data_IF_752163445093
#
_entry.id   IF_752163445093
#
_cell.length_a   1.000
_cell.length_b   1.000
_cell.length_c   1.000
_cell.angle_alpha   90.00
_cell.angle_beta   90.00
_cell.angle_gamma   90.00
#
_symmetry.space_group_name_H-M   'P 1'
#
loop_
_entity.id
_entity.type
_entity.pdbx_description
1 polymer ?
#
# COMPACT_ATOMS: atom_id res chain seq x y z
N UNK A 1 -8.71 38.71 -23.69
CA UNK A 1 -8.28 39.52 -22.05
C UNK A 1 -8.95 38.67 -21.08
N UNK A 2 -8.08 37.72 -20.14
CA UNK A 2 -8.32 37.00 -19.12
C UNK A 2 -7.86 37.55 -17.81
N UNK A 3 -8.89 38.11 -17.38
CA UNK A 3 -8.13 38.95 -15.66
C UNK A 3 -7.48 38.20 -15.02
N UNK A 4 -6.17 37.88 -14.53
CA UNK A 4 -5.59 37.74 -13.76
C UNK A 4 -6.16 37.94 -12.12
N UNK A 5 -6.96 37.12 -11.71
CA UNK A 5 -7.55 37.78 -10.16
C UNK A 5 -6.38 38.15 -9.38
N UNK A 6 -5.97 39.01 -8.95
CA UNK A 6 -4.82 38.59 -7.28
C UNK A 6 -5.41 38.24 -6.80
N UNK A 7 -5.05 36.64 -5.90
CA UNK A 7 -5.48 36.22 -4.61
C UNK A 7 -4.50 36.71 -3.52
N UNK A 8 -6.00 37.25 -2.98
CA UNK A 8 -5.00 38.06 -1.60
C UNK A 8 -4.51 36.86 -0.73
N UNK A 9 -3.51 37.50 0.40
CA UNK A 9 -2.95 36.33 1.52
C UNK A 9 -4.32 35.83 2.20
N UNK A 10 -5.21 36.16 2.05
CA UNK A 10 -6.38 36.10 3.38
C UNK A 10 -7.11 34.99 2.37
N UNK A 11 -7.00 34.50 0.76
CA UNK A 11 -7.47 33.70 0.09
C UNK A 11 -6.56 32.30 0.11
N UNK A 12 -5.82 32.90 -0.06
CA UNK A 12 -4.35 31.85 0.30
C UNK A 12 -4.58 30.61 1.69
N UNK A 13 -4.62 31.90 2.67
CA UNK A 13 -5.04 31.15 4.07
C UNK A 13 -6.14 30.32 3.78
N UNK A 14 -7.00 31.03 3.28
CA UNK A 14 -8.53 29.87 3.54
C UNK A 14 -8.31 29.13 2.61
N UNK A 15 -8.10 29.32 1.34
CA UNK A 15 -7.61 28.09 0.20
C UNK A 15 -6.79 27.07 0.70
N UNK A 16 -5.32 27.25 1.76
CA UNK A 16 -4.83 26.33 2.53
C UNK A 16 -5.96 25.66 3.42
N UNK A 17 -6.88 26.29 4.01
CA UNK A 17 -7.40 25.48 5.36
C UNK A 17 -8.57 24.54 4.43
N UNK A 18 -8.80 24.55 3.48
CA UNK A 18 -9.75 24.16 2.19
C UNK A 18 -8.66 22.85 1.93
N UNK A 19 -7.81 22.61 2.26
CA UNK A 19 -7.21 21.58 1.43
C UNK A 19 -6.37 20.89 3.04
N UNK A 20 -6.83 19.27 2.79
CA UNK A 20 -6.67 18.30 3.89
C UNK A 20 -4.74 18.83 4.30
N UNK A 21 -4.20 18.80 5.27
CA UNK A 21 -3.25 19.40 6.25
C UNK A 21 -3.23 18.61 6.94
N UNK A 22 -1.89 18.52 7.73
CA UNK A 22 -1.20 17.98 8.82
C UNK A 22 -1.77 18.96 9.88
N UNK A 23 -2.55 18.65 11.71
CA UNK A 23 -2.57 19.11 12.28
C UNK A 23 -1.96 18.16 13.77
N UNK A 24 -2.17 19.15 14.72
CA UNK A 24 -2.44 18.33 16.16
C UNK A 24 -3.37 18.31 16.29
N UNK A 25 -4.14 17.49 16.53
CA UNK A 25 -5.22 17.19 17.37
C UNK A 25 -5.16 16.83 19.20
N UNK A 26 -5.63 17.12 20.22
CA UNK A 26 -5.31 16.70 21.22
C UNK A 26 -6.95 16.36 22.38
N UNK A 27 -7.22 15.48 23.51
CA UNK A 27 -8.55 15.42 23.96
C UNK A 27 -8.78 16.94 24.75
N UNK A 28 -10.23 17.02 24.12
CA UNK A 28 -10.41 18.47 25.23
C UNK A 28 -11.33 17.69 26.32
N UNK A 29 -11.39 18.71 27.90
CA UNK A 29 -12.38 17.94 29.12
C UNK A 29 -13.30 17.78 28.47
N UNK A 30 -14.06 17.77 27.17
CA UNK A 30 -15.29 16.94 26.61
C UNK A 30 -15.09 15.73 25.83
N UNK A 31 -14.07 15.32 26.02
CA UNK A 31 -13.54 13.90 25.53
C UNK A 31 -13.93 13.51 24.06
N UNK A 32 -13.72 14.90 22.78
CA UNK A 32 -13.41 15.04 21.72
C UNK A 32 -11.91 15.18 21.26
N UNK A 33 -11.37 14.88 20.61
CA UNK A 33 -10.45 15.18 19.89
C UNK A 33 -10.43 16.73 19.09
N UNK A 34 -9.80 17.38 19.37
CA UNK A 34 -9.93 19.23 18.83
C UNK A 34 -8.48 19.34 18.41
N UNK A 35 -9.03 20.28 17.23
CA UNK A 35 -7.24 20.64 16.80
C UNK A 35 -6.83 21.59 17.78
N UNK A 36 -5.60 21.81 18.06
CA UNK A 36 -4.91 22.18 19.43
C UNK A 36 -3.57 22.88 18.55
N UNK A 37 -2.96 22.71 17.31
CA UNK A 37 -1.99 23.45 16.56
C UNK A 37 -2.05 23.28 14.67
N UNK A 38 -1.60 23.54 13.72
CA UNK A 38 -1.54 23.63 12.70
C UNK A 38 -1.86 24.64 11.68
N UNK A 39 -1.87 24.58 10.30
CA UNK A 39 -1.64 23.39 9.83
C UNK A 39 0.05 22.65 9.71
N UNK A 40 0.40 22.13 9.57
CA UNK A 40 2.00 21.70 9.43
C UNK A 40 2.03 20.91 8.02
N UNK A 41 3.26 21.27 7.45
CA UNK A 41 4.38 21.52 6.30
C UNK A 41 3.56 19.31 5.66
N UNK A 42 4.30 18.84 6.92
CA UNK A 42 4.30 17.32 6.60
C UNK A 42 3.98 16.82 8.06
N UNK A 43 4.38 15.20 8.29
CA UNK A 43 3.80 14.06 9.41
C UNK A 43 4.33 14.44 10.17
N UNK A 44 6.23 14.67 9.76
CA UNK A 44 7.18 15.04 10.60
C UNK A 44 7.08 15.91 11.42
N UNK A 45 6.97 16.77 10.71
CA UNK A 45 7.22 18.47 11.17
C UNK A 45 5.77 18.76 12.36
N UNK A 46 4.70 17.99 12.24
CA UNK A 46 3.48 17.74 13.20
C UNK A 46 4.26 16.80 14.36
N UNK A 47 4.61 15.88 14.53
CA UNK A 47 5.26 14.80 14.93
C UNK A 47 6.28 15.03 15.88
N UNK A 48 7.08 15.84 15.63
CA UNK A 48 8.23 17.04 15.91
C UNK A 48 7.56 17.99 17.23
N UNK A 49 6.28 18.68 17.14
CA UNK A 49 6.26 19.42 16.98
C UNK A 49 5.19 18.85 18.70
N UNK A 50 4.21 17.53 18.21
CA UNK A 50 3.52 16.87 19.08
C UNK A 50 4.71 16.53 20.52
N UNK A 51 6.29 16.15 19.97
CA UNK A 51 7.15 15.43 20.81
C UNK A 51 7.12 16.92 22.15
N UNK A 52 7.26 18.13 21.73
CA UNK A 52 7.87 19.13 22.39
C UNK A 52 6.38 19.51 23.32
N UNK A 53 5.23 19.13 23.05
CA UNK A 53 4.36 19.02 24.09
C UNK A 53 4.69 18.38 25.74
N UNK A 54 4.70 19.24 26.24
CA UNK A 54 4.76 18.93 27.66
C UNK A 54 3.90 18.00 28.11
N UNK A 55 4.24 16.55 29.18
CA UNK A 55 4.10 15.38 29.47
C UNK A 55 2.89 15.69 31.03
N UNK A 56 2.06 17.44 30.57
CA UNK A 56 1.39 17.47 31.84
C UNK A 56 0.23 18.02 31.28
N UNK A 57 0.13 18.58 30.21
CA UNK A 57 -0.49 19.79 29.66
C UNK A 57 -1.88 19.50 28.64
N UNK A 58 -2.09 18.50 27.92
CA UNK A 58 -2.75 17.45 26.97
C UNK A 58 -2.45 15.66 26.83
N UNK A 59 -2.40 14.84 27.67
CA UNK A 59 -2.41 13.33 27.53
C UNK A 59 -2.60 12.69 26.11
N UNK A 60 -2.65 12.82 25.08
CA UNK A 60 -2.78 12.36 23.93
C UNK A 60 -3.23 12.91 22.95
N UNK A 61 -1.76 14.63 22.62
CA UNK A 61 -1.67 15.30 21.64
C UNK A 61 -1.07 14.24 20.57
N UNK A 62 -1.39 14.40 19.18
CA UNK A 62 -0.61 13.28 18.11
C UNK A 62 -1.51 14.08 16.71
N UNK A 63 -0.28 13.75 15.50
CA UNK A 63 -0.16 14.12 14.48
C UNK A 63 -1.98 13.44 14.04
N UNK A 64 -2.30 14.25 13.06
CA UNK A 64 -3.93 13.87 12.30
C UNK A 64 -3.78 14.85 10.65
N UNK A 65 -4.33 14.25 9.62
CA UNK A 65 -4.55 14.62 8.69
C UNK A 65 -5.98 14.71 8.07
N UNK A 66 -6.28 15.87 7.98
CA UNK A 66 -7.50 15.95 7.42
C UNK A 66 -7.98 17.73 7.16
N UNK A 67 -9.16 18.35 7.80
CA UNK A 67 -9.91 19.26 7.04
C UNK A 67 -10.71 19.89 8.28
N UNK A 68 -10.19 20.91 9.03
CA UNK A 68 -10.44 21.68 10.17
C UNK A 68 -11.96 22.10 9.83
N UNK A 69 -12.84 21.67 10.96
CA UNK A 69 -14.26 22.10 10.89
C UNK A 69 -14.87 22.76 11.64
N UNK A 70 -15.82 23.61 11.74
CA UNK A 70 -16.18 24.82 12.05
C UNK A 70 -16.16 25.14 14.14
N UNK A 71 -16.45 23.56 14.18
CA UNK A 71 -16.78 23.32 15.60
C UNK A 71 -15.26 22.89 16.24
N UNK A 72 -13.87 23.28 15.30
CA UNK A 72 -12.80 23.03 15.75
C UNK A 72 -12.28 21.52 15.99
N UNK A 73 -13.34 20.39 15.39
CA UNK A 73 -13.05 18.76 14.99
C UNK A 73 -12.12 18.63 13.78
N UNK A 74 -11.60 18.31 13.77
CA UNK A 74 -10.63 17.68 12.60
C UNK A 74 -11.60 16.55 11.89
N UNK A 75 -12.03 16.59 10.12
CA UNK A 75 -12.50 15.77 9.75
C UNK A 75 -11.45 14.94 9.21
N UNK A 76 -10.86 13.30 9.43
CA UNK A 76 -10.35 13.09 9.17
C UNK A 76 -9.96 12.42 7.46
N UNK A 77 -8.86 12.66 7.09
CA UNK A 77 -8.81 12.45 5.36
C UNK A 77 -7.62 11.18 5.00
N UNK A 78 -7.73 10.35 4.38
CA UNK A 78 -6.54 9.38 3.84
C UNK A 78 -5.29 10.37 3.91
N UNK A 79 -4.30 9.93 4.55
CA UNK A 79 -2.84 10.78 4.21
C UNK A 79 -2.40 10.82 2.81
N UNK A 80 -1.54 11.38 2.54
CA UNK A 80 -0.65 11.83 1.05
C UNK A 80 -0.41 10.24 1.13
N UNK A 81 0.67 9.82 2.10
CA UNK A 81 1.22 8.45 2.18
C UNK A 81 0.45 7.56 2.45
N UNK A 82 -0.80 7.52 2.39
CA UNK A 82 -1.96 6.46 2.11
C UNK A 82 -2.35 6.45 0.93
N UNK A 83 -2.58 7.54 0.49
CA UNK A 83 -2.84 7.42 -0.78
C UNK A 83 -1.70 7.24 -2.38
N UNK A 84 -0.39 7.45 -1.65
CA UNK A 84 1.09 7.15 -2.76
C UNK A 84 0.95 5.53 -2.31
N UNK A 85 0.61 5.17 -1.97
CA UNK A 85 0.75 3.41 -1.17
C UNK A 85 -0.08 2.49 -1.83
N UNK A 86 -1.46 3.51 -1.95
CA UNK A 86 -2.51 2.60 -2.36
C UNK A 86 -2.63 2.62 -3.75
N UNK A 87 -1.72 3.78 -4.71
CA UNK A 87 -1.61 4.33 -6.05
C UNK A 87 -0.60 3.03 -6.67
N UNK A 88 -0.02 2.64 -5.79
CA UNK A 88 1.09 2.16 -6.23
C UNK A 88 0.96 0.21 -5.83
N UNK A 89 0.04 -0.07 -4.55
CA UNK A 89 -0.50 -1.34 -5.02
C UNK A 89 -1.16 -1.43 -6.03
N UNK A 90 -2.29 -0.35 -6.26
CA UNK A 90 -3.03 -0.78 -7.66
C UNK A 90 -2.03 -0.69 -9.44
N UNK A 91 -0.99 0.22 -8.94
CA UNK A 91 0.08 -0.11 -10.05
C UNK A 91 0.76 -1.61 -10.04
N UNK A 92 0.55 -2.45 -8.84
CA UNK A 92 1.06 -3.96 -9.13
C UNK A 92 -0.12 -4.72 -9.05
N UNK A 93 -1.33 -4.42 -9.12
CA UNK A 93 -2.45 -4.82 -9.51
C UNK A 93 -2.82 -5.17 -10.92
N UNK A 94 -2.83 -3.82 -11.72
CA UNK A 94 -2.26 -3.47 -13.40
C UNK A 94 -1.16 -4.78 -13.93
N UNK A 95 -0.54 -5.31 -13.45
CA UNK A 95 0.44 -6.50 -13.93
C UNK A 95 -0.22 -7.47 -13.69
N UNK A 96 -1.48 -8.03 -13.07
CA UNK A 96 -1.77 -9.13 -13.26
C UNK A 96 -2.33 -9.60 -14.66
N UNK A 97 -2.82 -10.90 -15.27
CA UNK A 97 -2.88 -10.80 -16.82
C UNK A 97 -4.57 -10.43 -16.71
N UNK A 98 -4.04 -10.41 -17.66
CA UNK A 98 -5.83 -9.54 -18.76
C UNK A 98 -7.02 -10.88 -17.97
N UNK A 99 -8.55 -10.20 -17.50
CA UNK A 99 -9.23 -10.93 -17.18
C UNK A 99 -8.76 -11.88 -15.67
N UNK A 100 -7.82 -11.46 -15.16
CA UNK A 100 -7.72 -12.62 -14.03
C UNK A 100 -8.95 -12.35 -13.01
N UNK A 101 -9.48 -11.37 -13.11
CA UNK A 101 -11.29 -10.81 -12.45
C UNK A 101 -12.00 -11.63 -13.16
N UNK A 102 -11.97 -12.11 -14.48
CA UNK A 102 -12.97 -11.78 -15.27
C UNK A 102 -14.12 -13.08 -14.96
N UNK A 103 -13.92 -14.26 -14.31
CA UNK A 103 -14.63 -15.62 -13.59
C UNK A 103 -15.17 -15.43 -11.94
N UNK A 104 -15.15 -13.88 -11.41
CA UNK A 104 -15.12 -13.71 -9.99
C UNK A 104 -15.52 -12.39 -10.06
N UNK A 105 -16.96 -12.36 -8.93
CA UNK A 105 -17.66 -11.29 -8.42
C UNK A 105 -16.09 -10.13 -7.56
N UNK A 106 -16.34 -8.79 -7.61
CA UNK A 106 -15.55 -7.62 -7.32
C UNK A 106 -15.62 -8.20 -5.21
N UNK A 107 -17.23 -9.02 -4.68
CA UNK A 107 -17.16 -9.33 -3.65
C UNK A 107 -16.68 -10.73 -3.46
N UNK A 108 -15.80 -11.22 -4.50
CA UNK A 108 -15.17 -12.34 -3.89
C UNK A 108 -14.21 -12.31 -2.68
N UNK A 109 -14.31 -13.56 -2.31
CA UNK A 109 -12.86 -13.54 -1.25
C UNK A 109 -11.66 -14.14 -2.37
N UNK A 110 -11.68 -14.47 -2.90
CA UNK A 110 -10.18 -14.54 -3.63
C UNK A 110 -10.03 -13.40 -4.48
N UNK A 111 -10.90 -12.20 -4.71
CA UNK A 111 -10.47 -10.89 -4.87
C UNK A 111 -9.54 -10.32 -4.21
N UNK A 112 -10.35 -10.47 -2.36
CA UNK A 112 -9.97 -10.13 -1.56
C UNK A 112 -8.52 -10.83 -1.35
N UNK A 113 -8.01 -11.64 -1.31
CA UNK A 113 -7.22 -12.42 -1.67
C UNK A 113 -6.15 -11.73 -2.06
N UNK A 114 -6.24 -11.55 -3.49
CA UNK A 114 -5.12 -10.95 -4.37
C UNK A 114 -4.66 -9.50 -3.91
N UNK A 115 -5.89 -8.87 -3.67
CA UNK A 115 -5.67 -7.49 -3.52
C UNK A 115 -4.12 -7.52 -1.63
N UNK A 116 -4.37 -8.26 -0.87
CA UNK A 116 -4.07 -8.80 0.33
C UNK A 116 -2.34 -9.08 -0.07
N UNK A 117 -2.62 -10.07 -0.87
CA UNK A 117 -1.40 -10.68 -1.39
C UNK A 117 -0.21 -9.65 -1.40
N UNK A 118 -0.96 -8.83 -2.62
CA UNK A 118 -0.43 -7.89 -3.72
C UNK A 118 0.14 -6.88 -2.54
N UNK A 119 -0.91 -6.23 -1.55
CA UNK A 119 -0.24 -5.38 -0.57
C UNK A 119 0.82 -5.78 0.03
N UNK A 120 0.83 -7.28 0.95
CA UNK A 120 2.16 -7.82 1.76
C UNK A 120 3.21 -8.13 0.69
N UNK A 121 3.10 -8.30 -0.76
CA UNK A 121 4.63 -8.17 -1.48
C UNK A 121 5.20 -6.62 -1.77
N UNK A 122 3.97 -5.70 -1.97
CA UNK A 122 4.72 -4.63 -2.45
C UNK A 122 5.01 -4.03 -0.97
N UNK A 123 4.49 -4.13 0.69
CA UNK A 123 5.25 -3.85 1.71
C UNK A 123 7.19 -3.90 2.05
N UNK A 124 6.63 -5.65 1.98
CA UNK A 124 8.37 -6.30 1.35
C UNK A 124 9.34 -5.94 0.52
N UNK A 125 8.92 -4.77 -0.66
CA UNK A 125 9.48 -4.87 -1.61
C UNK A 125 9.74 -5.22 -2.37
N UNK A 126 8.49 -6.55 -2.60
CA UNK A 126 8.96 -8.01 -3.94
C UNK A 126 7.40 -7.48 -4.90
N UNK A 127 8.15 -6.79 -5.71
CA UNK A 127 6.91 -6.59 -7.24
C UNK A 127 6.54 -7.51 -7.89
N UNK A 128 5.09 -7.50 -8.03
CA UNK A 128 4.76 -8.34 -9.29
C UNK A 128 5.90 -8.20 -10.64
N UNK A 129 5.47 -9.51 -11.08
CA UNK A 129 5.93 -10.03 -12.17
C UNK A 129 5.42 -8.67 -13.47
N UNK A 130 6.17 -7.86 -14.10
CA UNK A 130 5.87 -7.16 -15.50
C UNK A 130 6.54 -8.00 -16.65
N UNK A 131 5.77 -8.18 -17.63
CA UNK A 131 5.92 -8.89 -18.56
C UNK A 131 6.61 -7.98 -19.38
N UNK A 132 6.53 -6.52 -19.87
CA UNK A 132 7.51 -5.59 -20.17
C UNK A 132 8.17 -5.01 -19.49
N UNK A 133 8.19 -5.21 -18.33
CA UNK A 133 9.57 -4.78 -17.37
C UNK A 133 10.99 -5.17 -17.16
N UNK A 134 11.77 -4.75 -16.81
CA UNK A 134 13.04 -4.99 -16.87
C UNK A 134 13.67 -6.14 -15.78
N UNK A 135 13.09 -6.55 -14.59
CA UNK A 135 13.40 -6.96 -13.20
C UNK A 135 12.04 -8.34 -13.23
N UNK A 136 12.76 -9.60 -12.70
CA UNK A 136 11.71 -10.80 -12.58
C UNK A 136 11.29 -10.17 -11.59
N UNK A 137 10.13 -10.90 -10.94
CA UNK A 137 8.72 -10.58 -9.72
C UNK A 137 7.88 -11.99 -9.71
N UNK A 138 6.79 -11.61 -8.79
CA UNK A 138 5.75 -12.75 -8.41
C UNK A 138 5.20 -12.61 -9.33
N UNK A 139 4.66 -14.10 -9.83
CA UNK A 139 3.07 -14.38 -10.47
C UNK A 139 2.51 -14.80 -9.94
N UNK A 140 1.06 -14.18 -9.48
CA UNK A 140 -0.41 -14.04 -8.98
C UNK A 140 -0.89 -14.78 -9.97
N UNK A 141 -1.23 -16.06 -9.81
CA UNK A 141 -2.74 -16.68 -10.38
C UNK A 141 -4.08 -16.78 -10.00
N UNK A 142 -4.76 -16.37 -9.57
CA UNK A 142 -6.04 -16.88 -9.00
C UNK A 142 -6.78 -18.02 -9.73
N UNK A 143 -7.32 -19.08 -8.57
CA UNK A 143 -7.39 -20.59 -9.74
C UNK A 143 -8.71 -20.73 -8.98
N UNK A 144 -10.07 -20.12 -9.11
CA UNK A 144 -11.17 -20.43 -8.56
C UNK A 144 -11.40 -21.57 -8.05
N UNK A 145 -11.28 -22.44 -9.05
CA UNK A 145 -11.87 -23.96 -8.94
C UNK A 145 -10.68 -24.15 -7.63
N UNK A 146 -9.84 -24.19 -7.08
CA UNK A 146 -9.06 -24.48 -5.80
C UNK A 146 -9.24 -23.35 -4.89
N UNK A 147 -10.25 -22.35 -4.64
CA UNK A 147 -10.47 -21.17 -4.09
C UNK A 147 -9.02 -21.22 -3.74
N UNK A 148 -8.32 -20.51 -4.49
CA UNK A 148 -6.88 -20.21 -3.93
C UNK A 148 -6.20 -19.33 -5.01
N UNK A 149 -5.27 -18.66 -4.82
CA UNK A 149 -4.14 -17.89 -5.61
C UNK A 149 -2.83 -19.06 -5.73
N UNK A 150 -2.40 -19.35 -6.66
CA UNK A 150 -0.85 -19.72 -7.27
C UNK A 150 -0.18 -18.73 -7.11
N UNK A 151 1.02 -18.97 -6.49
CA UNK A 151 1.78 -17.63 -6.81
C UNK A 151 3.10 -18.17 -7.18
N UNK A 152 4.20 -17.69 -8.17
CA UNK A 152 5.30 -18.22 -8.08
C UNK A 152 6.19 -17.35 -8.43
N UNK A 153 7.34 -17.22 -8.67
CA UNK A 153 8.85 -16.42 -9.22
C UNK A 153 8.75 -16.86 -10.41
N UNK A 154 8.96 -15.56 -11.48
CA UNK A 154 9.49 -15.39 -12.35
C UNK A 154 10.09 -14.55 -12.45
N UNK A 155 12.07 -15.18 -13.39
CA UNK A 155 12.81 -14.14 -13.90
C UNK A 155 12.76 -13.19 -14.84
N UNK A 156 13.20 -12.02 -15.25
CA UNK A 156 13.60 -11.62 -16.15
C UNK A 156 13.56 -12.18 -17.55
N UNK A 157 12.94 -11.33 -18.81
CA UNK A 157 13.00 -12.39 -20.10
C UNK A 157 14.41 -13.03 -20.77
N UNK A 158 15.09 -11.37 -20.27
CA UNK A 158 16.45 -11.82 -20.52
C UNK A 158 16.90 -12.84 -19.87
N UNK A 159 17.24 -13.06 -18.79
CA UNK A 159 17.59 -14.29 -18.00
C UNK A 159 17.35 -15.47 -18.75
N UNK A 160 15.58 -15.80 -18.63
CA UNK A 160 14.85 -16.88 -18.82
C UNK A 160 15.04 -17.40 -20.48
N UNK A 161 14.49 -16.83 -21.04
CA UNK A 161 14.97 -16.82 -22.83
C UNK A 161 16.31 -17.38 -23.47
N UNK A 162 17.20 -16.50 -22.56
CA UNK A 162 18.83 -17.12 -23.02
C UNK A 162 19.08 -17.65 -21.69
N UNK A 163 18.55 -17.97 -21.72
CA UNK A 163 19.23 -19.32 -20.86
C UNK A 163 20.60 -19.06 -19.95
N UNK A 164 20.94 -17.80 -19.91
CA UNK A 164 22.55 -17.25 -19.65
C UNK A 164 23.26 -17.97 -18.48
N UNK A 165 22.27 -18.53 -17.64
CA UNK A 165 22.95 -19.40 -16.96
C UNK A 165 22.65 -20.69 -16.69
N UNK A 166 21.94 -21.40 -17.83
CA UNK A 166 21.53 -22.89 -17.90
C UNK A 166 20.72 -22.99 -16.98
N UNK A 167 19.72 -23.98 -17.83
CA UNK A 167 18.30 -24.82 -17.31
C UNK A 167 18.15 -25.01 -16.08
N UNK A 168 19.26 -25.90 -14.74
CA UNK A 168 19.34 -25.84 -13.89
C UNK A 168 19.73 -24.75 -12.72
N UNK A 169 20.14 -23.64 -13.41
CA UNK A 169 20.08 -22.48 -12.21
C UNK A 169 19.40 -22.00 -12.53
N UNK A 170 18.43 -21.81 -13.36
CA UNK A 170 17.40 -20.95 -14.04
C UNK A 170 16.49 -21.33 -13.09
N UNK A 171 16.29 -23.00 -13.01
CA UNK A 171 15.12 -23.66 -11.98
C UNK A 171 15.44 -23.40 -10.81
N UNK A 172 17.02 -23.78 -9.98
CA UNK A 172 16.97 -23.35 -8.73
C UNK A 172 17.09 -21.99 -8.04
N UNK A 173 17.41 -20.94 -8.95
CA UNK A 173 17.36 -19.80 -8.72
C UNK A 173 15.72 -19.24 -8.41
N UNK A 174 14.48 -19.61 -9.36
CA UNK A 174 13.27 -19.58 -9.31
C UNK A 174 12.99 -20.51 -8.52
N UNK A 175 13.30 -21.50 -7.59
CA UNK A 175 12.73 -22.62 -6.45
C UNK A 175 13.30 -21.72 -4.80
N UNK A 176 14.44 -20.65 -4.79
CA UNK A 176 15.18 -20.01 -3.97
C UNK A 176 14.12 -19.05 -3.84
N UNK A 177 13.77 -17.87 -4.70
CA UNK A 177 13.05 -17.34 -4.62
C UNK A 177 11.57 -17.10 -4.71
N UNK A 178 11.25 -18.43 -5.01
CA UNK A 178 9.59 -18.80 -4.58
C UNK A 178 9.68 -19.26 -3.04
N UNK A 179 10.77 -20.11 -2.84
CA UNK A 179 10.59 -20.20 -0.99
C UNK A 179 10.61 -18.53 -0.48
N UNK A 180 11.26 -17.78 -0.46
CA UNK A 180 11.54 -16.44 0.33
C UNK A 180 9.93 -15.98 -0.12
N UNK A 181 9.45 -16.04 -1.14
CA UNK A 181 8.02 -15.50 -1.12
C UNK A 181 6.86 -16.25 -0.31
N UNK A 182 7.15 -17.35 0.05
CA UNK A 182 6.75 -18.86 0.78
C UNK A 182 6.61 -18.17 1.82
N UNK A 183 7.69 -18.10 2.43
CA UNK A 183 8.69 -17.78 3.55
C UNK A 183 8.16 -16.36 4.30
N UNK A 184 8.33 -15.07 3.28
CA UNK A 184 7.24 -14.08 3.58
C UNK A 184 6.19 -13.89 3.75
N UNK A 185 5.03 -14.57 2.97
CA UNK A 185 3.71 -14.75 3.11
C UNK A 185 3.33 -15.53 4.74
N UNK A 186 3.88 -16.88 4.83
CA UNK A 186 4.05 -17.43 6.44
C UNK A 186 3.95 -16.29 7.23
N UNK A 187 5.16 -15.27 7.01
CA UNK A 187 5.60 -14.18 8.48
C UNK A 187 4.32 -13.51 8.52
N UNK A 188 3.63 -13.19 7.31
CA UNK A 188 2.61 -12.51 7.21
C UNK A 188 1.00 -12.60 7.23
N UNK A 189 0.78 -14.32 7.56
CA UNK A 189 0.11 -14.80 8.71
C UNK A 189 -1.12 -15.56 7.83
N UNK A 190 -0.55 -15.79 6.15
CA UNK A 190 -1.51 -15.89 5.53
C UNK A 190 -1.18 -17.92 5.45
N UNK A 191 -2.45 -18.28 5.01
CA UNK A 191 -2.25 -19.65 4.82
C UNK A 191 -1.42 -20.57 3.38
N UNK A 192 -0.53 -21.32 3.48
CA UNK A 192 0.35 -21.22 2.39
C UNK A 192 0.67 -22.96 2.24
N UNK A 193 0.44 -23.84 1.10
CA UNK A 193 0.63 -24.73 0.32
C UNK A 193 1.43 -25.16 -0.35
N UNK A 194 2.24 -26.11 -0.21
CA UNK A 194 3.20 -26.25 -1.54
C UNK A 194 2.45 -26.94 -2.47
N UNK A 195 2.86 -26.76 -3.98
CA UNK A 195 1.99 -26.55 -4.85
C UNK A 195 2.81 -27.35 -6.13
N UNK A 196 2.97 -28.37 -6.80
CA UNK A 196 3.33 -29.29 -7.43
C UNK A 196 4.87 -29.43 -6.90
N UNK A 197 5.97 -29.51 -8.10
CA UNK A 197 7.33 -29.69 -7.87
C UNK A 197 8.11 -28.68 -8.04
N UNK A 198 7.45 -27.71 -9.37
CA UNK A 198 7.98 -27.05 -9.73
C UNK A 198 8.25 -25.43 -9.51
N UNK A 199 8.23 -25.20 -7.73
CA UNK A 199 8.88 -24.24 -6.91
C UNK A 199 7.52 -23.63 -7.31
N UNK A 200 6.49 -23.60 -6.82
CA UNK A 200 4.85 -23.15 -6.66
C UNK A 200 4.42 -23.02 -5.34
N UNK A 201 3.67 -22.10 -5.00
CA UNK A 201 2.64 -22.57 -3.78
C UNK A 201 1.20 -22.05 -3.94
N UNK A 202 0.81 -22.20 -3.20
CA UNK A 202 -0.83 -21.73 -3.07
C UNK A 202 -1.11 -21.32 -1.53
N UNK A 203 -2.02 -20.03 -2.19
CA UNK A 203 -2.62 -19.25 -0.72
C UNK A 203 -3.62 -19.90 -0.88
N UNK A 204 -4.57 -19.71 0.19
CA UNK A 204 -5.82 -19.63 0.90
C UNK A 204 -6.33 -18.57 1.40
N UNK A 205 -7.93 -18.19 1.21
CA UNK A 205 -8.15 -17.34 2.54
C UNK A 205 -8.79 -18.15 3.69
N UNK A 206 -8.16 -16.98 4.98
CA UNK A 206 -8.14 -17.81 6.12
C UNK A 206 -9.42 -17.84 6.82
#
# INVERSE_FOLDING_TARGET
MTGARSLTSGDLLLGELCRPSWWLVGASDEQRERIVAGPFRDRTDAAWAASTCEPGTASGVRPAHGLPRPDGALATCSTPEDRAWLGHVSAQIDRLPEGWDADVDDEDPLVTLVLEITAALAEAGLPLHDPAGPTGGVCLSPEPVFDAVVVAWRAHDRSSLDQLLGVDTDATVRQIMTRAVWDLLLLRGFAVDRFGSAGSCVVRPG
#
